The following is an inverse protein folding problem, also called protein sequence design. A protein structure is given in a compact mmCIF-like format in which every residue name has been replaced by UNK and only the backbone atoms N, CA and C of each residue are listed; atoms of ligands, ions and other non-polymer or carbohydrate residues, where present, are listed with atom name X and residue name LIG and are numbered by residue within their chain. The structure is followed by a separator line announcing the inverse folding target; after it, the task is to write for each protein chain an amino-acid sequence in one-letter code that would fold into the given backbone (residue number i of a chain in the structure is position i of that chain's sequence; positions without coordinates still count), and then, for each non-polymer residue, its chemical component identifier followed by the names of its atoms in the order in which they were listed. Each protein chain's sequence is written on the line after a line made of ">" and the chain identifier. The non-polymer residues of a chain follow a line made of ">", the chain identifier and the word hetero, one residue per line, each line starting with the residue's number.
data_IF_568467003324
#
_entry.id   IF_568467003324
#
_cell.length_a   1.000
_cell.length_b   1.000
_cell.length_c   1.000
_cell.angle_alpha   90.00
_cell.angle_beta   90.00
_cell.angle_gamma   90.00
#
_symmetry.space_group_name_H-M   'P 1'
#
loop_
_entity.id
_entity.type
_entity.pdbx_description
1 polymer ?
#
# COMPACT_ATOMS: atom_id res chain seq x y z
N UNK A 1 16.87 3.56 8.28
CA UNK A 1 16.96 4.99 8.42
C UNK A 1 16.62 5.98 7.20
N UNK A 2 15.43 7.24 8.01
CA UNK A 2 15.17 8.06 6.41
C UNK A 2 15.50 8.41 5.46
N UNK A 3 15.61 8.49 4.51
CA UNK A 3 16.92 9.00 3.03
C UNK A 3 16.20 10.61 3.11
N UNK A 4 16.93 11.34 3.84
CA UNK A 4 16.82 13.11 3.89
C UNK A 4 16.74 13.45 2.55
N UNK A 5 17.23 13.26 2.05
CA UNK A 5 17.41 13.59 0.25
C UNK A 5 16.24 13.52 -0.24
N UNK A 6 15.68 12.65 -0.18
CA UNK A 6 13.57 12.12 -0.77
C UNK A 6 12.86 13.52 -0.17
N UNK A 7 13.07 14.23 0.92
CA UNK A 7 12.37 15.35 1.45
C UNK A 7 12.72 16.68 2.04
N UNK A 8 13.44 16.84 0.83
CA UNK A 8 14.72 18.11 0.53
C UNK A 8 13.73 19.54 1.26
N UNK A 9 12.61 19.82 -0.04
CA UNK A 9 11.91 20.91 0.40
C UNK A 9 11.02 20.58 1.78
N UNK A 10 10.71 20.07 2.14
CA UNK A 10 9.84 19.77 3.74
C UNK A 10 11.29 20.21 4.76
N UNK A 11 12.08 20.00 4.45
CA UNK A 11 13.41 20.46 6.10
C UNK A 11 13.61 21.81 5.46
N UNK A 12 13.20 22.26 4.33
CA UNK A 12 13.31 23.42 4.23
C UNK A 12 12.56 24.80 4.89
N UNK A 13 13.02 25.55 5.09
CA UNK A 13 11.95 26.65 6.14
C UNK A 13 11.79 27.47 5.12
N UNK A 14 10.51 27.69 4.60
CA UNK A 14 10.13 27.90 2.78
C UNK A 14 10.83 28.19 1.72
N UNK A 15 11.43 28.61 1.14
CA UNK A 15 12.39 28.93 0.09
C UNK A 15 13.87 28.30 0.97
N UNK A 16 13.87 28.46 2.25
CA UNK A 16 15.39 28.72 2.67
C UNK A 16 15.79 27.11 3.03
N UNK A 17 17.20 27.17 2.72
CA UNK A 17 17.50 25.66 3.43
C UNK A 17 17.81 25.73 4.63
N UNK A 18 18.02 24.86 5.59
CA UNK A 18 17.87 24.74 6.51
C UNK A 18 19.01 23.42 7.09
N UNK A 19 19.51 23.63 8.09
CA UNK A 19 20.47 22.20 8.69
C UNK A 19 19.59 21.52 9.47
N UNK A 20 19.15 20.31 9.33
CA UNK A 20 18.55 19.40 9.70
C UNK A 20 19.10 18.74 11.29
N UNK A 21 19.20 19.21 12.27
CA UNK A 21 19.39 18.41 13.50
C UNK A 21 19.16 16.83 13.69
N UNK A 22 19.55 16.43 14.85
CA UNK A 22 19.08 14.88 15.57
C UNK A 22 17.95 14.78 16.35
N UNK A 23 17.45 16.24 17.05
CA UNK A 23 15.86 16.33 17.38
C UNK A 23 15.24 16.41 15.67
N UNK A 24 15.02 17.02 15.31
CA UNK A 24 14.18 17.26 13.86
C UNK A 24 14.61 15.91 13.47
N UNK A 25 15.51 14.85 12.83
CA UNK A 25 15.56 13.77 12.76
C UNK A 25 14.34 12.54 14.12
N UNK A 26 14.41 13.04 15.34
CA UNK A 26 13.71 12.36 15.77
C UNK A 26 12.28 12.95 15.95
N UNK A 27 11.94 14.20 15.70
CA UNK A 27 10.32 14.40 15.19
C UNK A 27 9.95 13.51 14.08
N UNK A 28 10.52 13.83 13.28
CA UNK A 28 10.59 12.89 11.72
C UNK A 28 9.89 11.69 11.99
N UNK A 29 10.75 10.98 13.32
CA UNK A 29 10.37 9.23 13.65
C UNK A 29 8.87 9.17 14.13
N UNK A 30 7.99 10.40 14.24
CA UNK A 30 6.65 10.41 14.39
C UNK A 30 5.58 10.11 13.03
N UNK A 31 6.14 10.13 12.37
CA UNK A 31 5.56 9.82 10.88
C UNK A 31 5.84 8.59 10.23
N UNK A 32 5.20 8.20 9.82
CA UNK A 32 5.13 7.29 8.91
C UNK A 32 5.75 7.34 7.47
N UNK A 33 6.87 6.78 6.72
CA UNK A 33 7.44 7.34 5.77
C UNK A 33 7.02 7.74 4.49
N UNK A 34 5.93 7.71 4.23
CA UNK A 34 5.41 7.49 2.89
C UNK A 34 4.00 8.86 3.16
N UNK A 35 3.93 9.35 4.97
CA UNK A 35 3.39 10.30 5.29
C UNK A 35 4.33 11.65 4.94
N UNK A 36 5.81 11.23 5.18
CA UNK A 36 6.89 12.83 4.81
C UNK A 36 6.57 12.66 3.07
N UNK A 37 6.79 11.54 2.68
CA UNK A 37 7.00 11.87 1.10
C UNK A 37 5.57 12.47 0.64
N UNK A 38 4.21 12.10 1.08
CA UNK A 38 3.23 13.08 0.98
C UNK A 38 3.26 14.54 1.26
N UNK A 39 3.80 14.70 2.66
CA UNK A 39 3.71 16.07 2.95
C UNK A 39 5.53 17.03 2.23
N UNK A 40 6.40 16.51 1.45
CA UNK A 40 6.93 17.03 0.81
C UNK A 40 6.07 17.10 -0.43
N UNK A 41 5.92 16.16 -1.16
CA UNK A 41 4.87 16.73 -2.36
C UNK A 41 4.17 17.96 -2.12
N UNK A 42 3.46 18.15 -0.92
CA UNK A 42 2.48 18.94 -0.85
C UNK A 42 3.44 20.47 -0.96
N UNK A 43 5.13 20.82 0.17
CA UNK A 43 5.73 21.66 -0.12
C UNK A 43 5.89 22.20 -1.46
N UNK A 44 6.57 20.82 -2.52
CA UNK A 44 6.97 21.10 -3.67
C UNK A 44 5.55 21.85 -4.84
N UNK A 45 4.43 21.46 -4.32
CA UNK A 45 3.43 21.72 -5.09
C UNK A 45 3.09 23.56 -4.60
N UNK A 46 2.96 23.62 -3.40
CA UNK A 46 3.01 25.02 -2.73
C UNK A 46 4.50 26.29 -3.10
N UNK A 47 5.51 25.76 -3.27
CA UNK A 47 6.58 26.22 -3.44
C UNK A 47 6.38 26.72 -5.44
N UNK A 48 5.78 25.79 -6.16
CA UNK A 48 5.69 25.73 -7.49
C UNK A 48 4.63 27.28 -7.84
N UNK A 49 3.39 27.38 -6.46
CA UNK A 49 2.16 28.17 -6.62
C UNK A 49 2.98 29.13 -6.50
N UNK A 50 3.77 29.55 -5.33
CA UNK A 50 4.60 30.66 -4.98
C UNK A 50 5.56 31.31 -6.13
N UNK A 51 5.66 30.48 -6.59
CA UNK A 51 6.79 31.16 -7.74
C UNK A 51 6.10 31.34 -9.16
N UNK A 52 4.80 30.54 -9.13
CA UNK A 52 4.13 30.97 -10.06
C UNK A 52 3.30 32.42 -9.92
N UNK A 53 3.50 33.01 -8.68
CA UNK A 53 2.49 34.00 -8.48
C UNK A 53 3.79 35.40 -7.95
N UNK A 54 5.13 35.45 -8.32
CA UNK A 54 5.89 36.07 -7.92
C UNK A 54 6.87 35.87 -6.79
N UNK A 55 6.20 34.82 -5.63
CA UNK A 55 7.06 34.36 -4.64
C UNK A 55 8.37 33.84 -4.71
N UNK A 56 9.49 34.20 -5.46
CA UNK A 56 10.89 33.75 -5.65
C UNK A 56 11.41 33.10 -4.39
N UNK A 57 11.19 33.61 -3.01
CA UNK A 57 11.46 34.24 -1.70
C UNK A 57 10.47 34.07 -0.61
N UNK A 58 10.61 32.84 0.11
CA UNK A 58 9.40 32.88 1.25
C UNK A 58 9.75 32.49 2.50
N UNK A 59 9.35 32.73 3.84
CA UNK A 59 9.95 31.59 4.75
C UNK A 59 8.44 31.62 5.99
N UNK A 60 8.64 30.62 6.43
CA UNK A 60 7.31 30.53 7.29
C UNK A 60 7.21 31.39 8.12
N UNK A 61 5.75 31.81 9.07
CA UNK A 61 4.81 31.03 8.25
C UNK A 61 3.63 31.55 7.18
N UNK A 62 3.29 30.62 6.67
CA UNK A 62 2.33 31.52 5.31
C UNK A 62 1.21 32.36 6.12
N UNK A 63 0.45 33.19 4.99
CA UNK A 63 -0.58 34.17 5.57
C UNK A 63 -1.66 33.22 5.06
N UNK A 64 -2.98 33.90 5.46
CA UNK A 64 -3.94 33.14 5.79
C UNK A 64 -4.41 33.27 3.96
N UNK A 65 -4.26 34.58 3.37
CA UNK A 65 -4.12 34.79 2.32
C UNK A 65 -3.67 33.77 1.24
N UNK A 66 -2.29 33.61 1.38
CA UNK A 66 -0.97 32.86 0.55
C UNK A 66 -2.45 31.21 0.49
N UNK A 67 -2.51 30.34 1.81
CA UNK A 67 -3.60 29.38 1.70
C UNK A 67 -4.75 29.29 0.95
N UNK A 68 -5.47 30.18 0.67
CA UNK A 68 -6.49 30.64 0.18
C UNK A 68 -6.10 30.72 -1.29
N UNK A 69 -5.66 31.75 -2.03
CA UNK A 69 -4.79 31.51 -2.92
C UNK A 69 -4.56 30.31 -3.39
N UNK A 70 -3.82 29.51 -2.84
CA UNK A 70 -3.10 28.41 -2.95
C UNK A 70 -4.35 26.79 -2.92
N UNK A 71 -5.38 26.93 -2.34
CA UNK A 71 -6.40 26.48 -2.35
C UNK A 71 -7.26 26.78 -3.74
N UNK A 72 -7.27 27.69 -4.02
CA UNK A 72 -7.88 28.57 -5.47
C UNK A 72 -7.29 27.87 -6.77
N UNK A 73 -6.12 28.10 -6.42
CA UNK A 73 -4.73 28.03 -7.40
C UNK A 73 -4.58 26.22 -7.90
N UNK A 74 -4.75 25.53 -6.91
CA UNK A 74 -4.56 23.89 -6.90
C UNK A 74 -5.95 23.40 -7.05
N UNK A 75 -6.87 24.07 -6.41
CA UNK A 75 -8.17 23.05 -6.76
C UNK A 75 -8.79 23.04 -7.91
N UNK A 76 -9.29 22.14 -8.06
CA UNK A 76 -10.02 22.51 -9.33
C UNK A 76 -11.31 23.28 -9.13
N UNK A 77 -11.49 24.49 -10.47
CA UNK A 77 -12.57 25.10 -10.23
C UNK A 77 -13.43 25.22 -11.43
N UNK A 78 -14.65 25.04 -11.37
CA UNK A 78 -16.14 24.58 -12.12
C UNK A 78 -15.64 25.69 -13.77
N UNK A 79 -15.54 25.26 -14.67
CA UNK A 79 -15.20 25.66 -16.19
C UNK A 79 -13.93 25.99 -16.07
N UNK A 80 -13.03 26.09 -15.47
CA UNK A 80 -11.82 27.14 -15.55
C UNK A 80 -10.78 25.80 -15.37
N UNK A 81 -10.69 24.89 -16.26
CA UNK A 81 -9.56 23.31 -15.98
C UNK A 81 -8.28 23.64 -16.21
N UNK A 82 -7.09 23.77 -15.18
CA UNK A 82 -5.92 24.39 -15.35
C UNK A 82 -4.83 23.43 -15.08
N UNK A 83 -3.12 23.00 -15.70
CA UNK A 83 -2.60 21.94 -15.49
C UNK A 83 -2.23 21.99 -14.00
N UNK A 84 -2.43 23.17 -13.35
CA UNK A 84 -1.97 22.69 -12.08
C UNK A 84 -3.42 22.09 -11.13
N UNK A 85 -4.57 21.90 -11.36
CA UNK A 85 -5.03 21.14 -10.73
C UNK A 85 -5.24 20.08 -10.22
N UNK A 86 -5.77 20.31 -9.11
CA UNK A 86 -5.31 18.20 -8.45
C UNK A 86 -7.76 18.43 -7.59
N UNK A 87 -7.81 16.82 -7.16
CA UNK A 87 -8.61 16.57 -6.63
C UNK A 87 -8.79 17.33 -5.15
N UNK A 88 -10.21 17.70 -4.71
CA UNK A 88 -10.24 18.68 -3.11
C UNK A 88 -9.59 16.96 -2.34
N UNK A 89 -9.76 16.21 -2.44
CA UNK A 89 -9.44 14.79 -1.66
C UNK A 89 -7.44 14.90 -1.41
N UNK A 90 -7.14 15.48 -3.02
CA UNK A 90 -6.03 15.63 -2.66
C UNK A 90 -4.72 17.05 -2.26
N UNK A 91 -6.14 18.02 -2.51
CA UNK A 91 -5.43 19.32 -1.96
C UNK A 91 -5.64 19.36 -0.32
N UNK A 92 -7.03 18.61 0.42
CA UNK A 92 -6.91 18.47 1.40
C UNK A 92 -5.47 17.91 2.22
N UNK A 93 -4.95 16.77 1.52
CA UNK A 93 -3.72 16.14 2.07
C UNK A 93 -2.61 16.82 1.73
N UNK A 94 -2.42 18.22 0.86
CA UNK A 94 -1.45 19.01 0.66
C UNK A 94 -1.50 20.12 1.69
N UNK A 95 -3.05 20.62 2.57
CA UNK A 95 -2.95 21.36 3.51
C UNK A 95 -2.54 20.72 4.84
N UNK A 96 -2.88 19.40 4.91
CA UNK A 96 -2.41 18.44 6.30
C UNK A 96 -0.51 18.54 5.86
N UNK A 97 -0.17 18.58 4.90
CA UNK A 97 1.64 18.48 4.75
C UNK A 97 1.81 19.82 4.80
N UNK A 98 1.07 21.36 4.65
CA UNK A 98 1.60 22.61 5.10
C UNK A 98 1.55 22.57 6.75
N UNK A 99 0.07 22.05 7.05
CA UNK A 99 0.45 22.16 8.35
C UNK A 99 1.33 21.61 9.13
N UNK A 100 2.07 20.35 9.17
CA UNK A 100 3.06 19.68 9.44
C UNK A 100 3.86 20.55 8.99
N UNK A 101 4.48 21.16 8.19
CA UNK A 101 5.56 21.88 8.11
C UNK A 101 5.55 23.23 8.52
N UNK A 102 4.72 23.57 8.79
CA UNK A 102 4.62 24.48 9.95
C UNK A 102 4.95 24.27 11.34
N UNK A 103 4.36 22.85 11.80
CA UNK A 103 4.47 21.94 12.40
C UNK A 103 5.86 21.96 13.05
N UNK A 104 6.94 21.19 12.11
CA UNK A 104 8.33 20.85 11.86
C UNK A 104 9.07 22.27 12.22
N UNK A 105 8.73 23.66 11.42
CA UNK A 105 9.57 24.63 11.52
C UNK A 105 9.38 24.91 13.13
N UNK A 106 8.41 25.07 13.53
CA UNK A 106 7.74 25.89 15.20
C UNK A 106 7.36 27.07 14.95
N UNK A 107 6.69 27.80 13.54
CA UNK A 107 5.63 28.82 13.41
C UNK A 107 4.54 28.29 13.52
N UNK A 108 3.46 29.15 13.73
CA UNK A 108 2.36 29.07 14.14
C UNK A 108 1.91 28.54 12.86
N UNK A 109 0.74 28.03 12.44
CA UNK A 109 0.09 27.66 11.06
C UNK A 109 -1.42 28.68 11.32
N UNK A 110 -1.79 29.58 10.40
CA UNK A 110 -2.57 30.62 11.04
C UNK A 110 -4.50 29.68 10.62
N UNK A 111 -4.52 29.11 12.35
CA UNK A 111 -5.80 28.56 12.23
C UNK A 111 -7.23 29.15 11.77
N UNK A 112 -7.01 30.61 11.48
CA UNK A 112 -8.12 31.22 11.26
C UNK A 112 -8.38 30.91 9.68
N UNK A 113 -7.84 30.37 9.16
CA UNK A 113 -7.88 29.95 7.58
C UNK A 113 -9.21 28.63 7.47
N UNK A 114 -9.35 27.93 8.85
CA UNK A 114 -10.18 26.35 8.83
C UNK A 114 -11.34 26.69 7.86
N UNK A 115 -12.39 27.50 8.18
CA UNK A 115 -13.55 27.96 7.71
C UNK A 115 -14.07 28.17 6.36
N UNK A 116 -13.16 28.95 5.46
CA UNK A 116 -12.43 29.46 3.94
C UNK A 116 -12.20 27.92 3.17
N UNK A 117 -10.92 27.57 4.17
CA UNK A 117 -10.79 26.66 3.29
C UNK A 117 -11.75 25.61 3.32
N UNK A 118 -12.34 25.06 4.20
CA UNK A 118 -13.45 24.38 4.29
C UNK A 118 -14.51 24.19 3.02
N UNK A 119 -15.12 25.93 3.02
CA UNK A 119 -15.76 26.00 1.82
C UNK A 119 -15.08 25.83 0.67
N UNK A 120 -14.10 26.20 0.74
CA UNK A 120 -13.47 25.76 -0.91
C UNK A 120 -13.04 24.78 -1.38
N UNK A 121 -12.14 23.46 -0.04
CA UNK A 121 -12.35 22.31 -0.88
C UNK A 121 -13.86 21.90 -1.30
N UNK A 122 -14.90 22.64 -0.20
CA UNK A 122 -16.02 21.73 -1.09
C UNK A 122 -16.47 22.31 -2.48
N UNK A 123 -16.16 23.48 -2.66
CA UNK A 123 -16.12 24.14 -4.29
C UNK A 123 -15.51 23.36 -5.55
N UNK A 124 -14.21 22.65 -4.74
CA UNK A 124 -13.29 21.94 -5.76
C UNK A 124 -13.88 20.43 -5.66
N UNK A 125 -14.57 19.96 -4.43
CA UNK A 125 -15.41 18.84 -4.08
C UNK A 125 -16.42 18.76 -5.67
N UNK A 126 -17.11 19.63 -5.27
CA UNK A 126 -18.57 19.95 -6.38
C UNK A 126 -17.98 20.15 -7.89
N UNK A 127 -16.41 20.76 -8.63
CA UNK A 127 -16.08 20.65 -9.68
C UNK A 127 -15.38 19.31 -9.80
N UNK A 128 -15.26 18.39 -9.06
CA UNK A 128 -14.46 16.73 -9.25
C UNK A 128 -15.72 16.13 -9.42
N UNK A 129 -16.86 16.58 -8.73
CA UNK A 129 -18.08 15.22 -8.90
C UNK A 129 -18.67 15.24 -10.34
N UNK A 130 -18.19 16.77 -11.38
CA UNK A 130 -18.35 16.88 -12.76
C UNK A 130 -17.61 15.93 -13.40
N UNK A 131 -16.30 15.57 -12.94
CA UNK A 131 -15.41 14.66 -13.88
C UNK A 131 -15.92 13.17 -13.72
N UNK A 132 -16.39 12.31 -14.54
CA UNK A 132 -16.38 11.44 -14.72
C UNK A 132 -15.13 10.19 -13.48
N UNK A 133 -16.32 9.41 -12.49
CA UNK A 133 -15.53 8.74 -11.82
C UNK A 133 -14.38 7.62 -12.16
N UNK A 134 -13.47 8.30 -11.22
CA UNK A 134 -12.30 7.00 -12.02
C UNK A 134 -12.52 5.73 -11.70
N UNK A 135 -12.41 4.80 -12.70
CA UNK A 135 -12.88 3.18 -12.83
C UNK A 135 -12.01 2.64 -11.44
N UNK A 136 -12.82 2.31 -10.17
CA UNK A 136 -12.46 1.55 -8.94
C UNK A 136 -11.51 0.30 -9.86
N UNK A 137 -10.10 0.27 -9.00
CA UNK A 137 -9.27 -0.43 -9.22
C UNK A 137 -9.51 -2.01 -9.06
N UNK A 138 -9.34 -2.67 -10.24
CA UNK A 138 -9.54 -3.54 -10.32
C UNK A 138 -9.30 -4.77 -9.55
N UNK A 139 -9.68 -6.18 -9.42
CA UNK A 139 -9.69 -6.81 -8.32
C UNK A 139 -8.50 -8.28 -9.06
N UNK A 140 -7.76 -8.40 -8.12
CA UNK A 140 -7.35 -10.15 -8.82
C UNK A 140 -7.94 -11.29 -8.67
N UNK A 141 -8.21 -11.99 -9.59
CA UNK A 141 -9.40 -13.39 -9.76
C UNK A 141 -8.48 -14.43 -9.72
N UNK A 142 -9.17 -15.80 -9.68
CA UNK A 142 -8.52 -17.20 -9.31
C UNK A 142 -7.42 -17.19 -10.84
N UNK A 143 -7.96 -16.41 -11.84
CA UNK A 143 -7.41 -16.75 -12.99
C UNK A 143 -6.19 -16.18 -13.23
N UNK A 144 -6.20 -14.85 -12.64
CA UNK A 144 -4.83 -14.10 -12.80
C UNK A 144 -4.00 -14.55 -11.87
N UNK A 145 -4.05 -15.46 -10.94
CA UNK A 145 -2.99 -16.26 -9.64
C UNK A 145 -2.88 -17.40 -10.30
N UNK A 146 -3.38 -18.25 -11.13
CA UNK A 146 -3.63 -19.14 -11.91
C UNK A 146 -2.19 -18.51 -13.12
N UNK A 147 -2.15 -17.35 -14.05
CA UNK A 147 -1.52 -17.28 -14.63
C UNK A 147 0.21 -16.90 -13.58
N UNK A 148 0.08 -16.20 -13.20
CA UNK A 148 1.04 -16.08 -12.05
C UNK A 148 1.96 -17.39 -11.37
N UNK A 149 0.88 -18.22 -11.22
CA UNK A 149 1.48 -19.39 -10.53
C UNK A 149 2.16 -20.19 -12.02
N UNK A 150 1.56 -20.41 -13.19
CA UNK A 150 2.42 -20.77 -15.04
C UNK A 150 3.68 -19.96 -14.91
N UNK A 151 3.82 -18.35 -14.68
CA UNK A 151 4.49 -17.95 -15.16
C UNK A 151 6.07 -17.98 -14.09
N UNK A 152 5.57 -18.31 -12.80
CA UNK A 152 6.63 -18.10 -11.96
C UNK A 152 7.06 -18.98 -10.87
N UNK A 153 6.22 -20.16 -10.98
CA UNK A 153 6.68 -21.68 -10.50
C UNK A 153 7.91 -22.10 -10.34
N UNK A 154 8.34 -22.11 -12.00
CA UNK A 154 9.49 -22.60 -12.86
C UNK A 154 10.69 -21.80 -12.58
N UNK A 155 10.60 -19.98 -12.90
CA UNK A 155 11.13 -19.38 -12.69
C UNK A 155 12.46 -19.52 -11.36
N UNK A 156 13.24 -18.45 -11.36
CA UNK A 156 14.21 -18.41 -10.61
C UNK A 156 13.85 -18.33 -9.00
N UNK A 157 15.08 -17.99 -8.11
CA UNK A 157 14.59 -18.05 -6.63
C UNK A 157 14.01 -16.72 -6.52
N UNK A 158 13.74 -15.51 -7.14
CA UNK A 158 13.51 -14.49 -6.86
C UNK A 158 12.33 -14.69 -7.46
N UNK A 159 11.59 -15.81 -8.85
CA UNK A 159 9.88 -15.31 -9.18
C UNK A 159 9.16 -16.50 -7.64
N UNK A 160 9.77 -17.43 -8.03
CA UNK A 160 9.51 -18.61 -6.66
C UNK A 160 8.80 -17.69 -5.34
N UNK A 161 9.64 -16.72 -4.95
CA UNK A 161 9.59 -16.15 -3.58
C UNK A 161 8.68 -15.00 -4.19
N UNK A 162 8.51 -14.77 -5.54
CA UNK A 162 7.31 -13.44 -5.78
C UNK A 162 5.91 -13.96 -6.02
N UNK A 163 5.99 -15.40 -6.19
CA UNK A 163 4.59 -15.99 -6.48
C UNK A 163 4.16 -17.01 -4.59
N UNK A 164 5.36 -16.79 -3.96
CA UNK A 164 4.60 -17.09 -2.86
C UNK A 164 4.11 -15.80 -1.71
N UNK A 165 4.56 -14.85 -2.13
CA UNK A 165 4.28 -13.57 -1.92
C UNK A 165 3.12 -12.78 -2.44
N UNK A 166 2.47 -13.34 -3.78
CA UNK A 166 1.22 -12.88 -3.90
C UNK A 166 0.41 -13.85 -4.03
N UNK A 167 0.46 -14.85 -3.39
CA UNK A 167 -0.10 -16.23 -2.77
C UNK A 167 -0.70 -16.20 -1.44
N UNK A 168 -0.02 -14.88 -0.49
CA UNK A 168 -0.40 -14.93 0.88
C UNK A 168 -0.81 -13.61 0.82
N UNK A 169 -0.58 -12.73 0.17
CA UNK A 169 -1.10 -11.04 -0.15
C UNK A 169 -2.63 -11.61 -0.53
N UNK A 170 -2.96 -12.31 -1.56
CA UNK A 170 -4.26 -12.34 -2.15
C UNK A 170 -5.35 -13.68 -1.05
N UNK A 171 -4.69 -14.22 -0.20
CA UNK A 171 -5.22 -15.73 0.42
C UNK A 171 -5.39 -14.23 2.38
N UNK A 172 -4.49 -14.08 2.38
CA UNK A 172 -4.38 -12.57 3.67
C UNK A 172 -5.08 -12.01 3.44
N UNK A 173 -5.32 -11.35 2.28
CA UNK A 173 -5.75 -9.60 1.76
C UNK A 173 -5.02 -8.71 2.49
N UNK A 174 -3.70 -9.12 2.52
CA UNK A 174 -2.89 -8.32 3.15
C UNK A 174 -2.20 -7.08 1.68
N UNK A 175 -1.64 -6.25 2.34
CA UNK A 175 -0.87 -4.94 1.50
C UNK A 175 0.25 -5.35 1.31
N UNK A 176 0.48 -4.91 0.04
CA UNK A 176 2.13 -5.86 -0.68
C UNK A 176 3.05 -4.85 0.66
N UNK A 177 2.61 -3.61 1.31
CA UNK A 177 3.57 -3.17 1.81
C UNK A 177 3.99 -3.70 3.30
N UNK A 178 3.00 -4.46 3.73
CA UNK A 178 2.62 -5.84 4.91
C UNK A 178 3.52 -6.38 5.10
N UNK A 179 4.33 -7.20 3.44
CA UNK A 179 5.06 -8.25 3.50
C UNK A 179 6.45 -7.78 2.44
N UNK A 180 6.47 -6.66 2.30
CA UNK A 180 7.76 -6.29 1.46
C UNK A 180 8.66 -5.37 2.30
N UNK A 181 9.62 -5.22 2.06
CA UNK A 181 10.96 -4.44 2.90
C UNK A 181 11.13 -2.89 2.11
N UNK A 182 11.97 -2.62 3.44
CA UNK A 182 12.25 -0.93 2.79
C UNK A 182 13.60 -0.75 1.81
N UNK A 183 14.07 -1.97 2.07
CA UNK A 183 16.19 -2.44 0.96
C UNK A 183 16.15 -3.69 0.89
N UNK A 184 16.73 -3.99 -0.73
CA UNK A 184 16.76 -5.85 -0.80
C UNK A 184 17.70 -6.11 -0.38
N UNK A 185 18.73 -5.07 0.48
CA UNK A 185 19.76 -5.89 1.88
C UNK A 185 20.07 -4.86 3.49
N UNK A 186 20.27 -5.58 3.63
CA UNK A 186 20.69 -4.76 5.30
C UNK A 186 19.85 -4.86 6.48
N UNK A 187 20.04 -4.24 7.31
CA UNK A 187 18.70 -4.57 8.88
C UNK A 187 17.61 -4.45 8.85
N UNK A 188 16.72 -5.63 8.66
CA UNK A 188 15.49 -6.03 9.36
C UNK A 188 14.89 -4.98 10.02
N UNK A 189 14.37 -4.03 10.31
CA UNK A 189 13.10 -3.92 11.32
C UNK A 189 12.03 -4.74 11.94
N UNK A 190 12.46 -5.30 13.45
CA UNK A 190 11.96 -6.38 13.84
C UNK A 190 9.97 -6.02 14.15
N UNK A 191 9.74 -4.61 14.12
CA UNK A 191 9.10 -3.90 14.54
C UNK A 191 7.83 -3.86 13.33
N UNK A 192 8.49 -3.20 12.29
CA UNK A 192 7.93 -3.22 10.88
C UNK A 192 7.79 -4.28 9.93
N UNK A 193 8.97 -5.31 9.75
CA UNK A 193 8.77 -6.53 9.25
C UNK A 193 8.66 -7.58 9.34
N UNK A 194 8.19 -8.55 8.47
CA UNK A 194 7.93 -10.01 8.71
C UNK A 194 8.87 -10.90 8.58
N UNK A 195 9.10 -11.69 9.46
CA UNK A 195 10.55 -12.27 10.17
C UNK A 195 10.17 -13.79 9.50
N UNK A 196 10.61 -14.69 9.34
CA UNK A 196 10.77 -15.79 9.55
C UNK A 196 10.30 -16.70 10.59
N UNK A 197 10.52 -15.88 11.91
CA UNK A 197 10.10 -16.08 13.09
C UNK A 197 8.32 -15.77 13.27
N UNK A 198 7.34 -14.94 12.46
CA UNK A 198 6.57 -14.40 12.61
C UNK A 198 5.10 -15.55 11.61
N UNK A 199 5.97 -16.42 11.28
CA UNK A 199 5.16 -17.76 11.07
C UNK A 199 5.15 -18.98 11.87
N UNK A 200 3.67 -18.86 12.02
CA UNK A 200 3.58 -20.29 12.84
C UNK A 200 2.81 -21.27 12.31
N UNK A 201 2.71 -22.43 12.42
CA UNK A 201 1.61 -23.50 11.80
C UNK A 201 1.12 -24.34 12.83
N UNK A 202 0.03 -23.89 12.94
CA UNK A 202 -0.81 -24.97 14.45
C UNK A 202 -1.47 -25.93 13.36
N UNK A 203 -1.12 -27.08 14.12
CA UNK A 203 -1.69 -28.20 13.92
C UNK A 203 -3.11 -28.42 14.65
N UNK A 204 -4.16 -28.49 14.09
CA UNK A 204 -5.71 -28.83 14.01
C UNK A 204 -6.13 -30.14 13.81
N UNK A 205 -7.70 -30.27 14.30
CA UNK A 205 -7.67 -32.25 14.27
C UNK A 205 -7.81 -32.58 13.02
N UNK A 206 -7.98 -31.69 12.02
CA UNK A 206 -8.01 -32.48 10.70
C UNK A 206 -7.20 -31.85 9.84
N UNK A 207 -6.19 -30.67 10.12
CA UNK A 207 -5.77 -29.85 9.05
C UNK A 207 -4.57 -29.09 9.85
N UNK A 208 -3.33 -28.43 9.53
CA UNK A 208 -2.34 -27.41 9.73
C UNK A 208 -2.92 -26.01 9.10
N UNK A 209 -3.09 -25.17 9.84
CA UNK A 209 -3.17 -23.52 9.63
C UNK A 209 -2.17 -22.81 9.96
N UNK A 210 -1.79 -22.30 9.26
CA UNK A 210 -0.76 -21.62 8.86
C UNK A 210 -1.34 -19.94 9.58
N UNK A 211 -0.33 -19.26 10.69
CA UNK A 211 -0.87 -17.84 10.89
C UNK A 211 0.46 -16.70 11.00
N UNK A 212 0.40 -15.86 10.45
CA UNK A 212 1.67 -15.00 10.21
C UNK A 212 1.38 -13.47 10.81
N UNK A 213 1.79 -13.13 11.45
CA UNK A 213 2.23 -12.19 12.25
C UNK A 213 2.95 -10.91 11.54
N UNK A 214 1.69 -10.05 11.76
CA UNK A 214 2.11 -8.46 11.19
C UNK A 214 2.29 -7.41 11.53
N UNK A 215 3.28 -6.93 12.11
CA UNK A 215 4.01 -5.96 12.91
C UNK A 215 4.03 -4.77 12.09
N UNK A 216 3.31 -3.50 12.76
CA UNK A 216 3.23 -2.10 12.30
C UNK A 216 2.55 -1.84 11.54
N UNK A 217 1.35 -2.45 11.31
CA UNK A 217 0.32 -2.70 10.42
C UNK A 217 -0.17 -1.13 10.58
N UNK A 218 -0.99 -0.39 9.71
CA UNK A 218 -1.06 1.06 9.35
C UNK A 218 -2.54 1.11 10.52
N UNK A 219 -3.46 0.25 10.82
CA UNK A 219 -4.39 0.20 11.76
C UNK A 219 -4.07 -0.22 13.11
N UNK A 220 -2.47 -0.78 13.80
CA UNK A 220 -2.42 -1.26 15.00
C UNK A 220 -1.57 -0.09 15.76
N UNK A 221 -1.89 0.41 17.17
CA UNK A 221 -0.70 0.95 17.31
C UNK A 221 0.51 0.23 17.70
N UNK A 222 1.62 1.35 17.51
CA UNK A 222 2.94 1.06 17.87
C UNK A 222 3.39 0.15 18.40
N UNK A 223 4.04 -1.20 17.59
CA UNK A 223 4.02 -2.94 18.53
C UNK A 223 2.59 -3.46 18.33
N UNK A 224 1.40 -3.18 18.10
CA UNK A 224 0.67 -4.31 17.64
C UNK A 224 1.00 -5.23 16.81
N UNK A 225 0.61 -6.31 16.95
CA UNK A 225 0.80 -7.56 16.09
C UNK A 225 -1.08 -7.12 15.92
N UNK A 226 -0.84 -7.60 14.27
CA UNK A 226 -2.39 -8.37 13.30
C UNK A 226 -1.52 -9.69 12.82
N UNK A 227 -2.95 -10.99 12.65
CA UNK A 227 -2.25 -12.19 12.48
C UNK A 227 -3.44 -12.12 11.67
N UNK A 228 -2.46 -12.93 10.02
CA UNK A 228 -3.40 -13.57 8.71
C UNK A 228 -3.36 -14.59 9.37
N UNK A 229 -4.37 -15.35 9.08
CA UNK A 229 -5.10 -16.63 9.07
C UNK A 229 -5.17 -17.36 7.49
N UNK A 230 -4.09 -18.85 7.87
CA UNK A 230 -4.54 -19.09 6.61
C UNK A 230 -5.10 -20.26 6.56
N UNK A 231 -6.18 -21.15 5.98
CA UNK A 231 -6.36 -22.62 6.07
C UNK A 231 -6.00 -23.24 4.94
N UNK A 232 -5.09 -24.15 5.24
CA UNK A 232 -4.66 -24.95 3.87
C UNK A 232 -6.04 -25.43 2.95
N UNK A 233 -5.40 -25.38 1.64
CA UNK A 233 -5.96 -25.34 0.35
C UNK A 233 -5.29 -26.76 -0.43
N UNK A 234 -6.77 -27.63 -1.12
CA UNK A 234 -6.09 -28.56 -1.64
C UNK A 234 -5.99 -28.60 -3.04
N UNK A 235 -5.07 -27.37 -3.66
CA UNK A 235 -4.58 -26.92 -4.91
C UNK A 235 -3.03 -26.01 -4.53
N UNK A 236 -2.55 -26.20 -6.13
CA UNK A 236 -1.52 -25.33 -6.44
C UNK A 236 -1.35 -24.01 -5.59
N UNK A 237 -2.25 -23.39 -5.52
CA UNK A 237 -2.93 -21.70 -4.38
C UNK A 237 -2.79 -21.98 -3.23
N UNK A 238 -2.13 -22.92 -2.98
CA UNK A 238 -1.94 -22.96 -1.42
C UNK A 238 -1.35 -22.30 -0.69
N UNK A 239 -1.55 -21.47 0.59
CA UNK A 239 -1.05 -20.63 1.27
C UNK A 239 -0.71 -21.09 2.49
N UNK A 240 -0.77 -21.99 2.78
CA UNK A 240 0.17 -22.91 3.69
C UNK A 240 1.39 -23.62 3.54
N UNK A 241 1.18 -24.34 2.08
CA UNK A 241 2.42 -24.49 1.43
C UNK A 241 3.33 -23.33 0.41
N UNK A 242 2.97 -22.31 0.44
CA UNK A 242 3.22 -21.00 0.26
C UNK A 242 4.22 -20.61 1.28
N UNK A 243 4.10 -20.59 2.87
CA UNK A 243 5.06 -20.13 3.79
C UNK A 243 6.04 -21.33 4.04
N UNK A 244 5.31 -22.73 4.06
CA UNK A 244 6.58 -23.66 4.10
C UNK A 244 7.41 -23.29 3.18
N UNK A 245 7.17 -23.78 1.74
CA UNK A 245 8.68 -22.82 0.79
C UNK A 245 9.33 -21.83 1.62
N UNK A 246 8.69 -20.65 1.89
CA UNK A 246 9.39 -19.77 2.70
C UNK A 246 10.08 -19.53 3.56
N UNK A 247 9.66 -20.81 4.56
CA UNK A 247 10.33 -21.50 5.41
C UNK A 247 11.45 -21.95 5.40
N UNK A 248 11.46 -23.10 4.73
CA UNK A 248 12.81 -24.03 3.89
C UNK A 248 13.61 -23.46 3.33
N UNK A 249 13.02 -22.22 2.53
CA UNK A 249 14.36 -21.61 1.74
C UNK A 249 15.32 -20.79 2.66
N UNK A 250 14.87 -20.56 3.69
CA UNK A 250 16.11 -19.75 4.66
C UNK A 250 16.72 -20.77 5.43
N UNK A 251 16.57 -21.62 5.22
CA UNK A 251 17.73 -22.72 5.97
C UNK A 251 17.74 -22.38 7.65
N UNK A 252 16.43 -21.91 8.27
CA UNK A 252 16.69 -21.70 9.55
C UNK A 252 16.95 -20.12 10.18
N UNK A 253 17.45 -19.35 8.88
CA UNK A 253 18.09 -18.38 9.63
C UNK A 253 16.55 -17.25 10.08
N UNK A 254 17.31 -16.62 10.87
CA UNK A 254 16.43 -15.53 11.51
C UNK A 254 16.38 -14.29 10.32
N UNK A 255 15.51 -14.30 9.53
CA UNK A 255 15.77 -13.61 8.37
C UNK A 255 14.55 -12.66 7.86
N UNK A 256 14.14 -11.84 6.64
CA UNK A 256 13.35 -12.10 5.70
C UNK A 256 12.31 -12.88 5.31
N UNK A 257 10.80 -13.47 6.29
CA UNK A 257 10.12 -14.58 5.47
C UNK A 257 10.11 -14.41 3.64
N UNK A 258 9.94 -13.09 3.45
CA UNK A 258 9.54 -12.71 1.87
C UNK A 258 11.15 -12.47 1.51
N UNK A 259 11.89 -12.98 0.86
CA UNK A 259 13.29 -13.21 0.13
C UNK A 259 13.83 -14.31 -0.50
N UNK A 260 14.80 -14.30 -1.26
CA UNK A 260 15.50 -15.30 -1.82
C UNK A 260 16.92 -14.90 -1.58
N UNK A 261 18.08 -16.09 -1.83
CA UNK A 261 19.63 -15.95 -1.94
C UNK A 261 20.01 -15.71 -3.14
N UNK A 262 20.78 -14.88 -3.39
CA UNK A 262 21.67 -14.35 -4.33
C UNK A 262 22.74 -15.81 -5.05
N UNK A 263 23.59 -15.41 -5.77
CA UNK A 263 24.40 -16.17 -6.20
C UNK A 263 25.77 -16.41 -5.27
N UNK A 264 25.83 -15.37 -4.55
CA UNK A 264 27.04 -15.32 -3.12
C UNK A 264 26.40 -15.95 -1.73
N UNK A 265 24.85 -16.25 -2.04
CA UNK A 265 24.19 -16.77 -0.74
C UNK A 265 23.31 -15.89 0.50
N UNK A 266 23.77 -14.58 0.03
CA UNK A 266 23.00 -13.58 0.50
C UNK A 266 21.80 -13.11 0.04
N UNK A 267 21.54 -12.99 1.78
CA UNK A 267 19.75 -12.60 1.67
C UNK A 267 19.29 -11.54 0.89
N UNK A 268 18.84 -11.74 0.12
CA UNK A 268 17.95 -10.54 -1.13
C UNK A 268 16.61 -10.23 -0.29
N UNK A 269 15.85 -9.13 -0.05
CA UNK A 269 14.51 -9.16 0.71
C UNK A 269 13.58 -8.71 -0.63
N UNK A 270 12.57 -9.02 -0.63
CA UNK A 270 11.63 -8.34 -1.79
C UNK A 270 11.10 -6.91 -1.38
N UNK A 271 11.52 -6.14 -2.03
CA UNK A 271 11.18 -4.60 -2.27
C UNK A 271 9.99 -4.16 -2.90
N UNK A 272 9.37 -3.31 -1.93
CA UNK A 272 8.09 -2.95 -3.02
C UNK A 272 7.68 -2.78 -4.18
N UNK A 273 8.99 -1.65 -4.73
CA UNK A 273 9.03 -1.55 -5.60
C UNK A 273 9.44 -2.92 -6.81
N UNK A 274 10.15 -3.16 -6.58
CA UNK A 274 10.17 -4.78 -7.43
C UNK A 274 9.37 -5.51 -7.90
N UNK A 275 8.46 -5.66 -6.65
CA UNK A 275 7.17 -6.64 -6.51
C UNK A 275 6.60 -5.85 -7.32
N UNK A 276 6.14 -4.54 -7.54
CA UNK A 276 4.56 -3.86 -8.22
C UNK A 276 5.07 -3.91 -9.23
N UNK A 277 6.83 -3.77 -10.05
CA UNK A 277 7.17 -3.88 -11.40
C UNK A 277 7.02 -5.19 -12.10
N UNK A 278 7.37 -6.44 -11.50
CA UNK A 278 7.21 -7.53 -11.79
C UNK A 278 5.93 -7.84 -12.09
N UNK A 279 5.43 -7.77 -11.18
CA UNK A 279 3.76 -8.42 -11.43
C UNK A 279 3.05 -7.27 -12.22
N UNK A 280 3.02 -5.86 -12.75
CA UNK A 280 2.48 -5.02 -13.65
C UNK A 280 3.03 -5.69 -14.82
N UNK A 281 4.27 -5.43 -14.90
CA UNK A 281 5.08 -5.99 -16.48
C UNK A 281 4.32 -7.84 -16.95
N UNK A 282 4.13 -8.59 -15.64
CA UNK A 282 3.41 -10.04 -16.02
C UNK A 282 2.25 -10.14 -16.43
N UNK A 283 1.22 -9.11 -15.79
CA UNK A 283 -0.29 -8.60 -15.98
C UNK A 283 -0.34 -8.01 -17.15
N UNK A 284 0.53 -6.70 -17.61
CA UNK A 284 0.19 -6.00 -18.58
C UNK A 284 0.61 -6.85 -20.08
N UNK A 285 1.79 -7.75 -19.98
CA UNK A 285 2.04 -8.83 -20.72
C UNK A 285 0.95 -10.06 -21.33
N UNK A 286 0.18 -9.77 -20.26
CA UNK A 286 -0.98 -10.90 -20.81
C UNK A 286 -2.29 -10.30 -20.85
N UNK A 287 -1.83 -8.71 -21.20
CA UNK A 287 -3.48 -7.94 -21.20
C UNK A 287 -4.28 -7.42 -20.05
N UNK A 288 -3.58 -7.78 -19.44
CA UNK A 288 -4.38 -7.36 -17.67
C UNK A 288 -3.75 -5.91 -17.54
N UNK A 289 -4.75 -4.95 -17.43
CA UNK A 289 -4.46 -3.69 -17.32
C UNK A 289 -5.44 -3.22 -15.95
N UNK A 290 -4.84 -1.93 -15.23
CA UNK A 290 -5.80 -1.79 -13.95
C UNK A 290 -5.59 -2.54 -12.56
N UNK A 291 -4.56 -3.52 -12.80
CA UNK A 291 -4.12 -4.73 -11.26
C UNK A 291 -2.62 -3.49 -10.70
N UNK A 292 -2.89 -3.89 -9.56
CA UNK A 292 -1.69 -3.31 -8.82
C UNK A 292 -1.23 -3.86 -7.20
N UNK A 293 -0.29 -3.90 -6.43
CA UNK A 293 -0.71 -4.30 -5.04
C UNK A 293 -1.89 -4.16 -4.13
N UNK A 294 -2.63 -3.20 -4.58
CA UNK A 294 -3.97 -2.87 -3.79
C UNK A 294 -5.23 -3.69 -4.17
N UNK A 295 -5.01 -4.52 -5.31
CA UNK A 295 -5.94 -5.89 -6.15
C UNK A 295 -5.85 -6.73 -5.59
N UNK A 296 -4.83 -7.10 -4.87
CA UNK A 296 -4.46 -8.88 -4.07
C UNK A 296 -5.45 -8.58 -3.17
N UNK A 297 -5.83 -7.45 -1.87
CA UNK A 297 -6.39 -7.05 -1.07
C UNK A 297 -8.41 -7.23 -1.75
N UNK A 298 -8.41 -6.36 -2.75
CA UNK A 298 -9.82 -6.36 -3.13
C UNK A 298 -10.05 -7.60 -3.85
N UNK A 299 -9.11 -8.39 -4.62
CA UNK A 299 -9.23 -9.94 -5.23
C UNK A 299 -9.82 -10.76 -3.88
N UNK A 300 -9.08 -10.78 -3.04
CA UNK A 300 -9.40 -11.54 -1.79
C UNK A 300 -10.57 -11.48 -0.87
N UNK A 301 -11.16 -10.36 -1.01
CA UNK A 301 -12.54 -10.16 -0.13
C UNK A 301 -13.01 -10.70 -1.19
N UNK A 302 -13.32 -9.80 -2.43
CA UNK A 302 -14.23 -10.21 -3.70
C UNK A 302 -14.63 -11.84 -3.94
N UNK A 303 -13.23 -12.03 -3.99
CA UNK A 303 -13.26 -13.90 -4.43
C UNK A 303 -14.25 -14.18 -2.90
N UNK A 304 -14.01 -14.29 -1.85
CA UNK A 304 -14.57 -14.85 -0.73
C UNK A 304 -16.29 -14.50 -0.56
N UNK A 305 -16.60 -13.73 -0.60
CA UNK A 305 -17.95 -12.56 -1.16
C UNK A 305 -18.87 -13.13 -1.97
N UNK A 306 -18.13 -13.32 -3.58
CA UNK A 306 -18.85 -14.39 -4.30
C UNK A 306 -18.78 -15.73 -4.33
N UNK A 307 -18.03 -16.51 -3.03
CA UNK A 307 -18.12 -17.73 -2.68
C UNK A 307 -19.02 -18.26 -1.44
N UNK A 308 -19.70 -17.16 -0.82
CA UNK A 308 -21.26 -17.02 -0.36
C UNK A 308 -20.17 -16.95 1.24
N UNK A 309 -19.19 -16.63 0.79
CA UNK A 309 -18.34 -16.67 2.69
C UNK A 309 -19.53 -15.20 3.38
N UNK A 310 -19.71 -15.58 4.88
CA UNK A 310 -20.29 -15.09 5.66
C UNK A 310 -19.17 -13.12 5.99
N UNK A 311 -19.83 -12.21 5.32
CA UNK A 311 -19.60 -11.00 5.56
C UNK A 311 -18.20 -10.84 7.18
N UNK A 312 -18.85 -10.78 8.40
CA UNK A 312 -18.70 -11.34 9.67
C UNK A 312 -16.93 -12.17 9.37
N UNK A 313 -16.87 -13.12 8.96
CA UNK A 313 -15.79 -14.13 8.44
C UNK A 313 -14.72 -13.12 7.40
N UNK A 314 -15.24 -12.57 6.30
CA UNK A 314 -14.19 -11.83 5.33
C UNK A 314 -13.64 -10.80 6.18
N UNK A 315 -14.72 -9.77 6.81
CA UNK A 315 -14.08 -9.23 8.24
C UNK A 315 -13.16 -9.32 8.79
N UNK A 316 -13.06 -10.16 9.90
CA UNK A 316 -12.09 -10.84 10.71
C UNK A 316 -10.59 -11.55 9.57
N UNK A 317 -11.17 -12.17 8.42
CA UNK A 317 -9.79 -12.71 7.88
C UNK A 317 -9.15 -11.15 7.62
N UNK A 318 -9.53 -10.00 7.17
CA UNK A 318 -8.87 -9.25 6.66
C UNK A 318 -8.82 -8.35 7.26
N UNK A 319 -9.21 -8.27 8.78
CA UNK A 319 -8.87 -7.79 9.90
C UNK A 319 -9.45 -5.86 9.57
N UNK A 320 -10.92 -6.12 9.05
CA UNK A 320 -11.43 -4.40 9.46
C UNK A 320 -12.48 -4.78 10.77
N UNK A 321 -11.71 -3.87 10.94
CA UNK A 321 -13.03 -3.35 12.29
C UNK A 321 -13.91 -2.47 11.93
N UNK A 322 -13.97 -1.90 10.75
CA UNK A 322 -15.11 -0.78 10.46
C UNK A 322 -15.48 -1.36 8.77
N UNK A 323 -16.39 -0.79 8.28
CA UNK A 323 -17.37 -0.90 7.26
C UNK A 323 -16.26 -0.51 6.51
N UNK A 324 -14.84 -0.14 6.49
CA UNK A 324 -13.97 -0.08 5.27
C UNK A 324 -13.49 -0.63 4.17
N UNK A 325 -14.43 -2.13 5.23
CA UNK A 325 -14.44 -3.29 3.91
C UNK A 325 -15.05 -3.27 2.46
N UNK A 326 -16.09 -2.31 2.98
CA UNK A 326 -17.19 -2.23 1.72
C UNK A 326 -16.46 -1.56 0.53
N UNK A 327 -15.06 -1.16 0.36
CA UNK A 327 -14.08 -0.13 -0.19
C UNK A 327 -13.43 -1.34 -1.07
N UNK A 328 -13.64 -2.68 -0.48
CA UNK A 328 -12.81 -3.69 -1.15
C UNK A 328 -13.74 -4.71 -2.00
N UNK A 329 -14.67 -4.64 -1.88
CA UNK A 329 -15.86 -5.52 -2.34
C UNK A 329 -16.03 -5.33 -4.01
N UNK A 330 -15.65 -5.77 -4.93
CA UNK A 330 -16.29 -5.97 -5.87
C UNK A 330 -16.86 -7.26 -6.33
N UNK A 331 -18.43 -6.90 -6.95
CA UNK A 331 -19.60 -8.01 -7.04
C UNK A 331 -18.96 -8.76 -8.49
N UNK A 332 -18.75 -9.95 -8.34
CA UNK A 332 -18.70 -10.83 -9.01
C UNK A 332 -20.18 -10.92 -10.50
N UNK A 333 -20.09 -10.81 -11.17
CA UNK A 333 -20.86 -11.25 -12.68
C UNK A 333 -21.48 -12.57 -12.27
N UNK A 334 -22.73 -12.97 -12.76
CA UNK A 334 -23.35 -14.51 -12.51
C UNK A 334 -22.00 -15.55 -13.59
N UNK A 335 -21.74 -15.18 -14.59
CA UNK A 335 -20.33 -15.62 -15.03
C UNK A 335 -19.04 -15.94 -14.60
N UNK A 336 -18.58 -14.30 -14.38
CA UNK A 336 -17.21 -14.71 -12.99
C UNK A 336 -17.41 -15.74 -11.93
N UNK A 337 -18.64 -15.80 -11.37
CA UNK A 337 -19.13 -16.32 -10.25
C UNK A 337 -18.79 -17.75 -10.88
N UNK A 338 -19.72 -18.23 -11.88
CA UNK A 338 -19.54 -19.87 -12.66
C UNK A 338 -18.00 -20.11 -12.83
N UNK A 339 -17.06 -18.84 -13.41
CA UNK A 339 -15.99 -19.63 -14.07
C UNK A 339 -14.94 -19.56 -12.85
N UNK A 340 -15.18 -19.14 -11.89
CA UNK A 340 -14.36 -19.00 -10.76
C UNK A 340 -14.74 -20.06 -9.98
N UNK A 341 -16.15 -20.87 -9.69
CA UNK A 341 -15.98 -22.33 -9.25
C UNK A 341 -15.50 -23.04 -10.05
N UNK A 342 -15.82 -23.29 -11.52
CA UNK A 342 -15.25 -24.32 -12.61
C UNK A 342 -13.60 -24.14 -12.10
N UNK A 343 -13.16 -23.41 -12.42
CA UNK A 343 -11.54 -23.06 -12.12
C UNK A 343 -11.02 -23.56 -10.97
N UNK A 344 -11.70 -23.03 -10.08
CA UNK A 344 -11.52 -23.76 -8.21
C UNK A 344 -11.61 -25.32 -8.45
N UNK A 345 -12.45 -25.90 -9.12
CA UNK A 345 -12.77 -27.65 -9.24
C UNK A 345 -11.68 -28.12 -9.95
N UNK A 346 -11.63 -27.42 -11.03
CA UNK A 346 -10.39 -27.94 -11.76
C UNK A 346 -9.12 -27.97 -11.03
N UNK A 347 -9.29 -26.80 -10.22
CA UNK A 347 -7.22 -27.01 -9.88
C UNK A 347 -7.53 -28.15 -8.53
N UNK A 348 -8.51 -28.28 -7.81
CA UNK A 348 -8.18 -29.31 -6.97
C UNK A 348 -8.44 -30.62 -7.06
N UNK A 349 -9.48 -31.10 -8.69
CA UNK A 349 -8.78 -31.85 -9.15
C UNK A 349 -7.53 -32.28 -9.39
N UNK A 350 -6.89 -31.39 -10.20
CA UNK A 350 -6.15 -32.06 -11.04
C UNK A 350 -4.52 -31.81 -9.52
N UNK A 351 -5.12 -31.39 -8.16
CA UNK A 351 -3.88 -31.90 -7.16
C UNK A 351 -4.52 -33.17 -6.67
N UNK A 352 -5.68 -33.44 -6.70
CA UNK A 352 -5.98 -34.92 -6.04
C UNK A 352 -5.17 -36.08 -6.83
N UNK A 353 -5.18 -35.62 -8.34
CA UNK A 353 -4.43 -36.82 -9.19
C UNK A 353 -2.84 -36.63 -9.14
N UNK A 354 -2.52 -35.55 -8.55
CA UNK A 354 -0.90 -35.23 -8.34
C UNK A 354 -0.30 -35.89 -6.87
#
# INVERSE_FOLDING_TARGET
>A
MFDLAKIKPFLQNGTNPKVTSSRNVHFLNGFKWNTLLSYNAAVKKYVKFSKSTGGDSFVLPLSPEEIYEFCYWAGRVLNEPTANDVASSTLTKYLFGLQAWHLFHHPKYPDLTKPTVTVLLRSSAHADAELSAKPKKGAIHLSHLVLLARTLAKGNQFHRALLDLALIAFWGMARLSELTYDSPTGPLRKTASVLTSDAVFIRGPKSIVATLSIRGAKTCVPGGIQFLSFPPIQNMLCPVRALVRRIEDTKGRDTSLFGYDDEEGNRVHLTKSVVCRTLSEIWTGHGHTGLSGHSFRVGGASFRNAMGMPINRIRSLGCWTSDCYLLYLRLYSPSETSNALKLWSELNDCWRSS
#
